data_IF_922241123973
#
_entry.id   IF_922241123973
#
_cell.length_a   1.000
_cell.length_b   1.000
_cell.length_c   1.000
_cell.angle_alpha   90.00
_cell.angle_beta   90.00
_cell.angle_gamma   90.00
#
_symmetry.space_group_name_H-M   'P 1'
#
loop_
_entity.id
_entity.type
_entity.pdbx_description
1 polymer ?
#
# COMPACT_ATOMS: atom_id res chain seq x y z
N UNK A 1 -52.49 25.81 45.45
CA UNK A 1 -51.58 24.25 45.74
C UNK A 1 -52.88 23.33 45.36
N UNK A 2 -52.41 22.04 44.23
CA UNK A 2 -53.63 21.53 43.76
C UNK A 2 -53.98 20.48 45.09
N UNK A 3 -54.96 19.85 45.92
CA UNK A 3 -55.18 19.24 46.82
C UNK A 3 -54.77 17.94 46.36
N UNK A 4 -54.34 17.32 47.85
CA UNK A 4 -53.81 15.79 47.54
C UNK A 4 -54.76 15.21 46.43
N UNK A 5 -56.09 15.01 46.85
CA UNK A 5 -56.91 14.45 45.96
C UNK A 5 -57.02 14.35 44.54
N UNK A 6 -56.60 15.40 43.94
CA UNK A 6 -56.66 15.83 42.72
C UNK A 6 -55.43 15.36 41.88
N UNK A 7 -54.52 15.88 42.74
CA UNK A 7 -52.86 15.25 41.86
C UNK A 7 -53.27 13.69 41.83
N UNK A 8 -53.62 12.56 42.64
CA UNK A 8 -53.47 11.21 42.41
C UNK A 8 -54.73 11.11 41.78
N UNK A 9 -56.16 11.83 41.01
CA UNK A 9 -56.78 11.34 40.21
C UNK A 9 -56.15 11.82 38.94
N UNK A 10 -55.50 12.91 38.79
CA UNK A 10 -54.71 13.48 37.63
C UNK A 10 -53.44 11.92 36.96
N UNK A 11 -53.02 11.61 38.25
CA UNK A 11 -51.95 10.55 38.35
C UNK A 11 -52.72 9.50 37.16
N UNK A 12 -53.95 8.66 37.98
CA UNK A 12 -54.22 7.97 37.87
C UNK A 12 -54.83 7.66 36.36
N UNK A 13 -55.56 9.00 36.06
CA UNK A 13 -55.61 9.49 34.08
C UNK A 13 -54.47 9.60 33.42
N UNK A 14 -53.29 9.88 33.90
CA UNK A 14 -52.12 9.39 32.87
C UNK A 14 -51.77 8.09 32.61
N UNK A 15 -51.73 7.23 34.00
CA UNK A 15 -51.54 5.81 33.74
C UNK A 15 -53.14 4.94 33.45
N UNK A 16 -53.97 5.22 33.09
CA UNK A 16 -54.67 4.69 31.91
C UNK A 16 -54.36 5.32 30.76
N UNK A 17 -54.19 6.57 30.24
CA UNK A 17 -54.06 6.78 29.12
C UNK A 17 -52.68 6.15 28.54
N UNK A 18 -51.86 6.15 29.03
CA UNK A 18 -50.28 5.58 28.72
C UNK A 18 -51.09 3.75 28.23
N UNK A 19 -51.33 3.07 29.45
CA UNK A 19 -51.67 1.82 29.08
C UNK A 19 -52.86 1.64 27.91
N UNK A 20 -53.82 2.38 27.89
CA UNK A 20 -54.46 2.49 26.35
C UNK A 20 -53.52 2.81 25.22
N UNK A 21 -52.67 3.42 25.53
CA UNK A 21 -51.65 3.88 24.43
C UNK A 21 -51.01 2.58 23.72
N UNK A 22 -51.06 1.63 24.93
CA UNK A 22 -49.92 0.33 24.71
C UNK A 22 -50.74 -1.05 24.80
N UNK A 23 -52.26 -0.46 23.73
CA UNK A 23 -52.94 -1.91 23.66
C UNK A 23 -53.56 -2.53 24.70
N UNK A 24 -53.98 -2.08 26.36
CA UNK A 24 -54.43 -2.65 26.91
C UNK A 24 -56.10 -2.13 26.56
N UNK A 25 -57.19 -3.31 26.35
CA UNK A 25 -57.94 -3.45 26.65
C UNK A 25 -59.31 -2.73 27.53
N UNK A 26 -59.89 -1.33 27.50
CA UNK A 26 -60.87 -0.31 27.87
C UNK A 26 -61.38 -1.64 29.15
N UNK A 27 -62.23 -2.89 28.84
CA UNK A 27 -63.02 -3.33 29.56
C UNK A 27 -61.74 -4.24 30.73
N UNK A 28 -60.43 -4.46 30.47
CA UNK A 28 -59.46 -4.77 31.49
C UNK A 28 -59.17 -3.39 32.25
N UNK A 29 -58.70 -2.82 31.91
CA UNK A 29 -58.58 -1.12 32.57
C UNK A 29 -59.90 -0.75 33.54
N UNK A 30 -61.05 -0.81 33.23
CA UNK A 30 -62.28 -0.86 34.20
C UNK A 30 -62.25 -1.67 35.74
N UNK A 31 -61.74 -3.08 35.02
CA UNK A 31 -61.77 -3.89 36.10
C UNK A 31 -60.49 -3.81 36.93
N UNK A 32 -59.37 -3.08 36.81
CA UNK A 32 -58.12 -3.14 37.92
C UNK A 32 -58.10 -2.12 37.83
N UNK A 33 -57.82 -2.14 39.39
CA UNK A 33 -57.83 -1.35 40.49
C UNK A 33 -56.76 -0.67 41.39
N UNK A 34 -56.30 -0.17 42.16
CA UNK A 34 -55.39 0.26 43.50
C UNK A 34 -54.00 -0.11 42.89
N UNK A 35 -53.10 -1.34 43.39
CA UNK A 35 -51.97 -2.05 43.34
C UNK A 35 -51.96 -3.25 41.66
N UNK A 36 -53.00 -3.43 41.63
CA UNK A 36 -53.22 -4.16 39.77
C UNK A 36 -53.03 -3.27 38.75
N UNK A 37 -53.60 -2.47 38.99
CA UNK A 37 -53.00 -1.18 37.98
C UNK A 37 -51.74 -0.74 38.01
N UNK A 38 -51.15 -0.22 39.37
CA UNK A 38 -49.89 -0.08 39.29
C UNK A 38 -48.75 -1.20 39.18
N UNK A 39 -49.44 -2.21 38.65
CA UNK A 39 -48.02 -3.56 38.32
C UNK A 39 -48.38 -3.39 37.05
N UNK A 40 -49.77 -3.34 36.28
CA UNK A 40 -50.00 -3.33 35.32
C UNK A 40 -49.01 -2.35 34.50
N UNK A 41 -49.07 -0.92 34.60
CA UNK A 41 -48.73 0.09 34.19
C UNK A 41 -46.96 0.08 34.21
N UNK A 42 -46.55 -0.46 35.24
CA UNK A 42 -44.69 -0.73 35.60
C UNK A 42 -44.71 -1.71 34.45
N UNK A 43 -45.56 -3.07 34.62
CA UNK A 43 -44.91 -3.84 33.18
C UNK A 43 -44.84 -3.40 31.72
N UNK A 44 -46.07 -2.51 31.50
CA UNK A 44 -46.15 -1.92 30.28
C UNK A 44 -45.17 -0.93 30.05
N UNK A 45 -44.97 -0.41 31.05
CA UNK A 45 -43.61 1.10 30.97
C UNK A 45 -42.55 0.32 30.56
N UNK A 46 -42.02 -0.77 31.67
CA UNK A 46 -40.84 -1.54 31.14
C UNK A 46 -40.97 -2.02 29.85
N UNK A 47 -41.87 -2.91 29.26
CA UNK A 47 -42.05 -3.57 28.00
C UNK A 47 -41.56 -1.90 26.63
N UNK A 48 -42.33 -1.34 27.25
CA UNK A 48 -42.44 0.33 26.60
C UNK A 48 -40.78 0.55 26.11
N UNK A 49 -39.69 0.43 27.33
CA UNK A 49 -38.52 0.90 27.39
C UNK A 49 -37.89 0.03 26.92
N UNK A 50 -38.10 -1.23 27.35
CA UNK A 50 -37.51 -2.32 26.26
C UNK A 50 -37.17 -2.34 24.65
N UNK A 51 -38.76 -2.15 24.19
CA UNK A 51 -39.01 -2.34 22.85
C UNK A 51 -38.68 -0.57 22.09
N UNK A 52 -37.91 0.22 22.63
CA UNK A 52 -37.82 1.47 22.20
C UNK A 52 -35.99 1.59 22.68
N UNK A 53 -35.08 0.48 23.17
CA UNK A 53 -33.96 0.27 23.63
C UNK A 53 -33.75 -0.80 22.42
N UNK A 54 -34.37 -1.66 21.48
CA UNK A 54 -34.03 -2.57 21.00
C UNK A 54 -34.05 -1.87 19.60
N UNK A 55 -35.29 -0.78 19.28
CA UNK A 55 -35.61 -0.10 18.15
C UNK A 55 -34.34 0.74 18.37
N UNK A 56 -33.53 1.62 18.90
CA UNK A 56 -32.38 1.91 19.06
C UNK A 56 -31.33 1.34 18.56
N UNK A 57 -31.36 -0.10 19.28
CA UNK A 57 -30.05 -0.87 18.66
C UNK A 57 -29.97 -1.20 17.03
N UNK A 58 -30.97 -1.86 16.78
CA UNK A 58 -31.90 -2.08 15.21
C UNK A 58 -31.26 -0.80 14.31
N UNK A 59 -31.26 0.43 14.76
CA UNK A 59 -31.22 1.76 13.79
C UNK A 59 -29.87 1.62 14.06
N UNK A 60 -28.87 1.37 14.84
CA UNK A 60 -27.59 1.99 14.92
C UNK A 60 -26.88 0.92 14.28
N UNK A 61 -27.21 -0.34 14.28
CA UNK A 61 -27.07 -1.65 13.35
C UNK A 61 -27.60 -1.55 11.65
N UNK A 62 -28.36 -0.62 11.57
CA UNK A 62 -28.64 -0.26 9.97
C UNK A 62 -27.62 0.84 9.53
N UNK A 63 -27.47 1.27 10.50
CA UNK A 63 -26.31 2.49 10.51
C UNK A 63 -25.12 2.40 9.52
N UNK A 64 -24.54 1.30 10.40
CA UNK A 64 -23.70 0.59 10.65
C UNK A 64 -23.36 -0.30 9.30
N UNK A 65 -24.40 -0.42 8.78
CA UNK A 65 -24.47 -1.95 7.72
C UNK A 65 -24.29 -3.39 8.10
N UNK A 66 -24.72 -3.70 9.38
CA UNK A 66 -24.95 -5.20 9.95
C UNK A 66 -26.07 -6.09 9.05
N UNK A 67 -25.38 -6.85 8.30
CA UNK A 67 -26.19 -7.83 7.93
C UNK A 67 -27.68 -8.07 8.69
N UNK A 68 -28.12 -8.29 9.48
CA UNK A 68 -28.79 -8.66 10.68
C UNK A 68 -29.07 -7.82 11.84
N UNK A 69 -29.33 -6.49 11.73
CA UNK A 69 -29.74 -5.58 12.65
C UNK A 69 -30.72 -6.22 13.71
N UNK A 70 -31.36 -6.78 13.59
CA UNK A 70 -32.41 -7.92 14.73
C UNK A 70 -31.80 -8.64 15.67
N UNK A 71 -30.84 -8.97 15.23
CA UNK A 71 -30.23 -9.69 16.13
C UNK A 71 -29.52 -9.20 17.44
N UNK A 72 -29.44 -7.86 17.18
CA UNK A 72 -28.56 -7.24 18.63
C UNK A 72 -29.55 -6.79 19.56
N UNK A 73 -30.05 -7.56 20.71
CA UNK A 73 -30.68 -7.68 22.26
C UNK A 73 -29.67 -6.98 22.96
N UNK A 74 -28.38 -6.51 22.91
CA UNK A 74 -27.69 -5.91 24.17
C UNK A 74 -26.79 -4.95 23.36
N UNK A 75 -26.32 -3.64 24.24
CA UNK A 75 -25.79 -2.95 23.82
C UNK A 75 -24.10 -3.27 23.76
N UNK A 76 -23.93 -4.11 24.49
CA UNK A 76 -22.38 -4.78 24.25
C UNK A 76 -22.61 -5.61 23.25
N UNK A 77 -23.23 -6.37 22.45
CA UNK A 77 -23.21 -7.15 21.42
C UNK A 77 -22.91 -6.37 20.43
N UNK A 78 -23.65 -5.35 20.07
CA UNK A 78 -24.32 -4.26 18.94
C UNK A 78 -22.31 -3.40 19.05
N UNK A 79 -21.81 -3.20 19.89
CA UNK A 79 -20.49 -1.97 19.88
C UNK A 79 -19.79 -3.41 19.62
N UNK A 80 -19.74 -4.46 19.94
CA UNK A 80 -18.35 -5.45 19.43
C UNK A 80 -18.50 -5.82 18.17
N UNK A 81 -19.86 -5.84 17.36
CA UNK A 81 -20.15 -6.02 15.71
C UNK A 81 -19.53 -4.79 15.54
N UNK A 82 -19.96 -3.38 15.60
CA UNK A 82 -19.52 -1.98 14.80
C UNK A 82 -18.37 -2.00 15.18
N UNK A 83 -17.57 -2.33 16.11
CA UNK A 83 -15.91 -2.25 16.29
C UNK A 83 -15.48 -3.42 15.46
N UNK A 84 -15.79 -4.70 14.99
CA UNK A 84 -15.24 -5.54 14.02
C UNK A 84 -15.41 -5.06 12.71
N UNK A 85 -16.39 -4.07 12.48
CA UNK A 85 -16.87 -3.21 11.34
C UNK A 85 -16.17 -2.30 11.18
N UNK A 86 -15.95 -1.53 12.10
CA UNK A 86 -15.17 -0.63 12.00
C UNK A 86 -13.43 -1.30 11.55
N UNK A 87 -12.80 -2.03 11.93
CA UNK A 87 -11.72 -2.49 11.90
C UNK A 87 -11.68 -3.33 10.34
N UNK A 88 -13.01 -4.13 10.09
CA UNK A 88 -13.00 -4.52 8.55
C UNK A 88 -12.69 -3.27 7.74
N UNK A 89 -13.36 -2.18 7.81
CA UNK A 89 -13.07 -0.54 7.13
C UNK A 89 -12.38 -0.34 6.46
N UNK A 90 -11.77 -0.43 7.99
CA UNK A 90 -9.74 0.65 8.11
C UNK A 90 -8.71 -0.71 7.72
N UNK A 91 -9.54 -2.07 7.30
CA UNK A 91 -8.12 -3.12 6.95
C UNK A 91 -8.36 -3.12 5.18
N UNK A 92 -9.77 -2.80 4.84
CA UNK A 92 -9.90 -2.74 3.04
C UNK A 92 -9.41 -1.33 3.04
N UNK A 93 -9.32 -0.01 3.82
CA UNK A 93 -9.17 1.00 3.54
C UNK A 93 -7.10 0.75 3.25
N UNK A 94 -6.86 0.47 4.35
CA UNK A 94 -5.33 0.44 4.21
C UNK A 94 -4.65 -1.06 2.74
N UNK A 95 -5.53 -1.36 2.94
CA UNK A 95 -5.16 -2.96 1.60
C UNK A 95 -5.37 -2.12 0.32
N UNK A 96 -6.17 -1.39 -0.02
CA UNK A 96 -6.67 -0.32 -1.28
C UNK A 96 -5.50 0.80 -1.27
N UNK A 97 -5.39 1.60 -0.31
CA UNK A 97 -3.87 2.44 0.13
C UNK A 97 -2.58 1.59 -0.58
N UNK A 98 -2.51 0.27 0.27
CA UNK A 98 -1.23 -0.31 -0.25
C UNK A 98 -1.48 -0.53 -1.81
N UNK A 99 -2.54 -1.12 -2.16
CA UNK A 99 -2.38 -1.19 -3.93
C UNK A 99 -1.96 -0.05 -4.55
N UNK A 100 -2.90 1.07 -4.01
CA UNK A 100 -3.13 2.12 -4.52
C UNK A 100 -0.87 2.65 -4.78
N UNK A 101 -0.63 2.56 -3.69
CA UNK A 101 1.14 2.98 -3.77
C UNK A 101 1.76 1.60 -4.30
N UNK A 102 1.46 0.93 -4.32
CA UNK A 102 1.92 0.03 -4.93
C UNK A 102 1.55 -0.20 -6.54
N UNK A 103 0.24 0.39 -6.63
CA UNK A 103 0.08 0.75 -8.29
C UNK A 103 0.81 1.79 -8.68
N UNK A 104 0.76 3.16 -7.75
CA UNK A 104 1.86 3.90 -7.85
C UNK A 104 3.41 3.72 -8.47
N UNK A 105 4.11 3.09 -6.95
CA UNK A 105 4.79 2.20 -7.38
C UNK A 105 5.47 1.61 -8.71
N UNK A 106 4.11 0.88 -9.37
CA UNK A 106 4.49 -0.33 -10.55
C UNK A 106 4.35 1.00 -12.14
N UNK A 107 3.28 1.74 -11.59
CA UNK A 107 3.27 2.76 -12.69
C UNK A 107 4.35 3.85 -13.30
N UNK A 108 5.45 3.56 -12.30
CA UNK A 108 6.84 4.40 -13.17
C UNK A 108 7.64 4.05 -14.33
N UNK A 109 8.37 5.15 -15.52
CA UNK A 109 9.04 4.54 -15.68
C UNK A 109 10.33 3.45 -15.34
N UNK A 110 11.29 2.92 -16.27
CA UNK A 110 11.87 1.70 -15.59
C UNK A 110 13.24 2.38 -16.33
N UNK A 111 14.35 1.91 -15.68
CA UNK A 111 15.55 2.48 -16.44
C UNK A 111 15.76 1.15 -16.92
N UNK A 112 15.90 0.95 -18.45
CA UNK A 112 16.64 -0.31 -19.37
C UNK A 112 18.72 0.02 -19.26
N UNK A 113 18.97 -0.86 -18.98
CA UNK A 113 20.60 -0.62 -20.06
C UNK A 113 20.64 -1.49 -20.59
N UNK A 114 21.24 -1.84 -21.69
CA UNK A 114 21.07 -2.61 -23.42
C UNK A 114 22.78 -2.73 -23.84
N UNK A 115 23.54 -4.14 -24.01
CA UNK A 115 24.61 -3.75 -23.80
C UNK A 115 24.87 -4.88 -25.15
N UNK A 116 25.66 -5.05 -26.08
CA UNK A 116 26.03 -5.86 -27.15
C UNK A 116 27.79 -6.00 -27.52
N UNK A 117 28.27 -7.10 -28.06
CA UNK A 117 29.38 -7.24 -28.26
C UNK A 117 30.13 -7.03 -29.42
N UNK A 118 28.54 -7.08 -30.60
CA UNK A 118 28.61 -7.32 -31.78
C UNK A 118 28.76 -8.29 -32.78
N UNK A 119 29.48 -9.31 -31.86
CA UNK A 119 28.80 -10.66 -31.97
C UNK A 119 27.45 -11.62 -32.07
N UNK A 120 26.72 -10.46 -31.47
CA UNK A 120 25.35 -10.38 -31.62
C UNK A 120 24.26 -11.62 -30.62
N UNK A 121 25.14 -12.58 -30.19
CA UNK A 121 24.82 -13.97 -29.41
C UNK A 121 24.65 -14.63 -28.63
N UNK A 122 25.87 -13.48 -27.90
CA UNK A 122 25.98 -14.02 -26.57
C UNK A 122 26.05 -13.52 -25.25
N UNK A 123 25.91 -13.41 -23.98
CA UNK A 123 26.07 -12.84 -22.75
C UNK A 123 26.67 -14.08 -21.85
N UNK A 124 27.65 -14.73 -22.21
CA UNK A 124 28.82 -15.89 -21.44
C UNK A 124 29.44 -14.33 -21.17
N UNK A 125 30.29 -13.65 -22.44
CA UNK A 125 31.31 -12.92 -21.51
C UNK A 125 30.70 -11.70 -20.20
N UNK A 126 29.59 -11.05 -20.85
CA UNK A 126 28.91 -10.03 -19.54
C UNK A 126 28.60 -11.05 -17.92
N UNK A 127 28.34 -12.39 -18.37
CA UNK A 127 28.19 -13.45 -16.95
C UNK A 127 29.37 -13.35 -16.25
N UNK A 128 30.38 -13.47 -17.42
CA UNK A 128 32.21 -14.09 -16.28
C UNK A 128 32.28 -12.75 -15.97
N UNK A 129 31.77 -11.49 -16.26
CA UNK A 129 32.73 -10.18 -16.03
C UNK A 129 31.77 -9.74 -15.01
N UNK A 130 30.57 -10.01 -14.81
CA UNK A 130 29.43 -9.45 -13.97
C UNK A 130 30.09 -10.58 -12.70
N UNK A 131 30.23 -12.15 -12.76
CA UNK A 131 31.03 -12.65 -11.77
C UNK A 131 32.11 -12.62 -11.15
N UNK A 132 33.13 -11.72 -11.76
CA UNK A 132 34.58 -11.00 -11.24
C UNK A 132 33.87 -9.96 -10.21
N UNK A 133 33.22 -9.42 -10.19
CA UNK A 133 31.98 -7.89 -9.88
C UNK A 133 31.50 -8.35 -8.69
N UNK A 134 31.11 -9.50 -8.26
CA UNK A 134 30.05 -10.35 -7.67
C UNK A 134 31.45 -10.46 -6.66
N UNK A 135 32.45 -11.06 -6.82
CA UNK A 135 33.51 -11.66 -6.28
C UNK A 135 34.36 -10.33 -5.74
N UNK A 136 34.69 -9.31 -6.30
CA UNK A 136 35.38 -7.78 -5.69
C UNK A 136 34.60 -7.07 -4.56
N UNK A 137 32.98 -7.47 -4.65
CA UNK A 137 31.57 -7.13 -3.68
C UNK A 137 32.15 -8.00 -2.63
N UNK A 138 32.00 -9.08 -3.06
CA UNK A 138 32.56 -10.19 -1.47
C UNK A 138 33.47 -9.90 -0.90
N UNK A 139 34.61 -9.60 -1.09
CA UNK A 139 35.84 -9.44 -0.47
C UNK A 139 35.85 -8.16 0.10
N UNK A 140 35.48 -6.96 -0.56
CA UNK A 140 35.85 -5.52 -0.35
C UNK A 140 34.45 -4.71 0.12
N UNK A 141 32.71 -5.28 0.02
CA UNK A 141 32.42 -4.60 -0.04
C UNK A 141 32.14 -3.46 -1.04
N UNK A 142 30.71 -2.53 -0.62
CA UNK A 142 30.50 -1.87 -1.57
C UNK A 142 32.00 -0.43 -1.55
N UNK A 143 33.13 -0.38 -0.81
CA UNK A 143 34.08 0.44 -1.02
C UNK A 143 35.25 -0.53 -1.94
N UNK A 144 35.45 -1.81 -1.94
CA UNK A 144 36.30 -2.75 -2.95
C UNK A 144 35.70 -2.60 -4.36
N UNK A 145 34.03 -2.67 -4.27
CA UNK A 145 33.06 -2.52 -5.77
C UNK A 145 33.62 -0.88 -6.32
N UNK A 146 34.03 0.24 -5.32
CA UNK A 146 33.86 1.39 -6.03
C UNK A 146 35.45 1.56 -6.26
N UNK A 147 36.27 1.01 -5.71
CA UNK A 147 37.58 0.66 -5.70
C UNK A 147 38.25 0.19 -7.09
N UNK A 148 37.56 -0.95 -7.33
CA UNK A 148 37.31 -1.73 -8.61
C UNK A 148 36.76 -0.77 -9.89
N UNK A 149 36.08 -0.05 -9.99
CA UNK A 149 36.10 0.60 -11.15
C UNK A 149 36.86 1.47 -11.35
N UNK A 150 37.42 2.32 -10.01
CA UNK A 150 38.24 3.16 -10.74
C UNK A 150 39.18 2.63 -11.24
N UNK A 151 39.65 1.29 -10.65
CA UNK A 151 41.04 0.57 -11.41
C UNK A 151 40.82 0.46 -12.94
N UNK A 152 39.65 -0.07 -13.31
CA UNK A 152 39.38 -0.25 -14.62
C UNK A 152 38.98 0.76 -15.62
N UNK A 153 38.85 2.10 -15.32
CA UNK A 153 37.94 3.24 -15.32
C UNK A 153 39.32 3.84 -16.67
N UNK A 154 40.12 3.61 -16.39
CA UNK A 154 41.28 3.89 -17.48
C UNK A 154 41.65 2.65 -18.28
N UNK A 155 41.51 1.61 -17.96
CA UNK A 155 42.87 0.49 -18.18
C UNK A 155 41.75 0.21 -19.94
N UNK A 156 42.11 -0.59 -20.78
CA UNK A 156 41.83 -1.20 -22.04
C UNK A 156 41.62 -2.50 -21.88
N UNK A 157 40.91 -3.00 -20.57
CA UNK A 157 40.25 -4.32 -20.83
C UNK A 157 39.09 -4.11 -21.42
N UNK A 158 38.24 -4.86 -21.60
CA UNK A 158 36.95 -5.35 -22.46
C UNK A 158 36.80 -5.75 -23.74
N UNK A 159 35.77 -5.91 -24.42
CA UNK A 159 35.23 -5.87 -25.58
C UNK A 159 35.58 -4.74 -26.85
N UNK A 160 36.70 -4.97 -27.84
CA UNK A 160 36.73 -3.56 -28.33
C UNK A 160 35.22 -3.17 -29.44
N UNK A 161 34.30 -4.05 -29.63
CA UNK A 161 33.50 -3.63 -30.57
C UNK A 161 32.05 -3.40 -29.31
N UNK A 162 32.59 -3.22 -27.86
CA UNK A 162 31.76 -3.48 -26.70
C UNK A 162 30.30 -2.01 -27.36
N UNK A 163 29.18 -2.26 -27.33
CA UNK A 163 28.22 -1.01 -27.39
C UNK A 163 27.28 -1.09 -26.62
N UNK A 164 26.99 -0.28 -25.97
CA UNK A 164 25.45 0.39 -24.84
C UNK A 164 24.17 1.16 -24.96
N UNK A 165 23.56 0.81 -24.72
CA UNK A 165 22.29 1.75 -24.98
C UNK A 165 21.60 1.79 -23.61
N UNK A 166 20.86 3.45 -23.42
CA UNK A 166 20.67 3.50 -22.11
C UNK A 166 19.12 4.66 -22.47
N UNK A 167 18.35 3.73 -21.79
CA UNK A 167 17.01 3.88 -21.89
C UNK A 167 15.82 4.36 -21.27
N UNK A 168 15.03 5.49 -20.72
CA UNK A 168 13.86 5.20 -19.82
C UNK A 168 12.56 5.06 -20.78
N UNK A 169 11.81 3.72 -20.16
CA UNK A 169 10.29 3.03 -20.97
C UNK A 169 9.45 2.99 -20.05
N UNK A 170 8.29 3.58 -20.27
CA UNK A 170 7.15 3.33 -19.12
C UNK A 170 6.60 2.06 -19.90
N UNK A 171 5.92 1.34 -18.32
CA UNK A 171 5.67 -0.82 -18.67
C UNK A 171 4.79 -0.76 -20.06
N UNK A 172 4.68 0.23 -20.61
CA UNK A 172 3.45 -0.37 -22.14
C UNK A 172 4.41 -0.50 -23.12
N UNK A 173 5.62 0.49 -23.16
CA UNK A 173 6.35 0.38 -24.09
C UNK A 173 7.37 -0.54 -24.28
N UNK A 174 7.50 -1.25 -22.56
CA UNK A 174 8.49 -2.33 -22.88
C UNK A 174 9.26 -3.05 -23.53
N UNK A 175 7.70 -3.88 -24.20
CA UNK A 175 7.65 -5.12 -24.66
C UNK A 175 8.24 -5.15 -26.38
N UNK A 176 8.01 -3.87 -27.18
CA UNK A 176 8.23 -2.96 -28.34
C UNK A 176 9.52 -2.72 -28.36
N UNK A 177 10.14 -2.08 -27.61
CA UNK A 177 11.20 -1.38 -27.18
C UNK A 177 12.51 -2.84 -27.22
N UNK A 178 12.10 -3.88 -26.40
CA UNK A 178 12.92 -5.08 -25.63
C UNK A 178 12.71 -5.91 -26.66
N UNK A 179 12.07 -5.82 -28.15
CA UNK A 179 11.67 -6.27 -29.08
C UNK A 179 12.52 -5.89 -29.96
N UNK A 180 12.57 -4.70 -29.92
CA UNK A 180 13.35 -3.96 -30.89
C UNK A 180 14.92 -4.02 -31.18
N UNK A 181 15.75 -4.19 -29.62
CA UNK A 181 16.97 -3.90 -29.07
C UNK A 181 17.59 -5.73 -29.37
N UNK A 182 16.76 -6.30 -29.09
CA UNK A 182 17.00 -7.48 -29.07
C UNK A 182 17.10 -8.35 -30.90
N UNK A 183 16.58 -7.62 -31.54
CA UNK A 183 16.74 -7.85 -32.90
C UNK A 183 18.06 -7.10 -33.42
N UNK A 184 18.17 -6.16 -33.14
CA UNK A 184 19.46 -5.14 -33.71
C UNK A 184 20.92 -6.14 -32.71
N UNK A 185 20.92 -7.07 -31.43
CA UNK A 185 21.91 -8.07 -31.40
C UNK A 185 22.02 -7.15 -29.97
N UNK A 186 21.38 -6.56 -29.49
CA UNK A 186 21.29 -6.00 -28.10
C UNK A 186 20.72 -7.16 -27.00
N UNK A 187 21.49 -6.69 -25.75
CA UNK A 187 20.85 -7.69 -24.92
C UNK A 187 20.65 -7.04 -22.97
N UNK A 188 19.11 -7.06 -22.37
CA UNK A 188 19.10 -6.42 -22.09
C UNK A 188 20.00 -6.90 -20.34
N UNK A 189 20.46 -5.83 -19.36
CA UNK A 189 21.65 -6.53 -18.43
C UNK A 189 21.47 -5.49 -17.23
N UNK A 190 20.36 -4.62 -17.28
CA UNK A 190 19.59 -4.11 -16.73
C UNK A 190 18.70 -3.41 -16.60
N UNK A 191 17.42 -3.50 -15.57
CA UNK A 191 16.01 -2.95 -15.50
C UNK A 191 16.23 -2.42 -14.45
N UNK A 192 15.10 -1.50 -13.60
CA UNK A 192 15.11 -0.97 -12.20
C UNK A 192 14.47 -0.06 -12.60
N UNK A 193 14.11 0.27 -11.42
CA UNK A 193 13.42 1.86 -10.80
C UNK A 193 14.84 2.77 -10.10
N UNK A 194 16.00 2.34 -10.05
CA UNK A 194 17.06 2.81 -9.09
C UNK A 194 16.95 3.33 -7.94
N UNK A 195 16.00 2.35 -6.94
CA UNK A 195 15.77 2.36 -5.56
C UNK A 195 17.04 2.24 -5.01
N UNK A 196 18.48 1.37 -5.48
CA UNK A 196 19.44 1.20 -4.75
C UNK A 196 20.73 1.60 -5.23
N UNK A 197 21.24 2.17 -5.20
CA UNK A 197 22.45 2.23 -5.71
C UNK A 197 23.69 1.14 -5.34
N UNK A 198 23.37 0.10 -4.93
CA UNK A 198 24.77 -1.37 -5.01
C UNK A 198 24.13 -1.75 -6.75
N UNK A 199 22.99 -2.46 -7.13
CA UNK A 199 22.68 -2.50 -8.22
C UNK A 199 23.07 -1.83 -9.39
N UNK A 200 23.50 -0.38 -9.20
CA UNK A 200 23.80 0.41 -10.27
C UNK A 200 25.39 0.28 -10.15
N UNK A 201 26.07 0.63 -8.72
CA UNK A 201 27.27 0.46 -8.65
C UNK A 201 28.30 -1.28 -9.31
N UNK A 202 27.19 -2.33 -9.27
CA UNK A 202 27.43 -3.40 -9.51
C UNK A 202 27.36 -3.42 -11.32
N UNK A 203 26.83 -2.83 -12.12
CA UNK A 203 26.13 -2.33 -13.09
C UNK A 203 27.64 -1.40 -13.94
N UNK A 204 27.74 -0.58 -13.24
CA UNK A 204 29.45 0.15 -13.51
C UNK A 204 30.30 -0.70 -13.50
N UNK A 205 30.44 -1.44 -12.65
CA UNK A 205 32.14 -1.76 -12.25
C UNK A 205 31.79 -3.09 -13.63
N UNK A 206 30.87 -4.22 -13.82
CA UNK A 206 30.43 -5.00 -15.10
C UNK A 206 31.15 -4.10 -16.26
N UNK A 207 30.66 -2.99 -16.35
CA UNK A 207 30.81 -2.48 -17.98
C UNK A 207 32.35 -1.62 -17.78
N UNK A 208 32.86 -1.50 -16.70
CA UNK A 208 34.02 -1.12 -17.24
C UNK A 208 35.09 -1.91 -17.34
N UNK A 209 34.28 -3.12 -17.29
CA UNK A 209 35.18 -4.46 -17.80
C UNK A 209 34.46 -4.72 -19.18
N UNK A 210 33.44 -4.76 -19.27
CA UNK A 210 32.68 -5.21 -20.54
C UNK A 210 33.11 -4.27 -22.07
N UNK A 211 33.60 -2.62 -21.37
CA UNK A 211 33.80 -2.03 -22.56
C UNK A 211 35.14 -1.59 -22.71
N UNK A 212 35.92 -1.36 -23.91
CA UNK A 212 36.98 -1.45 -23.90
C UNK A 212 37.49 -0.56 -23.82
N UNK A 213 36.78 0.65 -24.66
CA UNK A 213 37.40 2.32 -24.62
C UNK A 213 37.26 3.42 -23.13
N UNK A 214 38.48 3.41 -22.60
CA UNK A 214 37.95 4.59 -21.27
C UNK A 214 37.51 5.63 -21.54
N UNK A 215 37.09 6.23 -22.73
CA UNK A 215 36.27 7.03 -22.94
C UNK A 215 34.59 6.67 -23.25
N UNK A 216 34.57 5.66 -23.54
CA UNK A 216 33.27 4.95 -23.97
C UNK A 216 32.90 4.62 -22.35
N UNK A 217 33.76 4.00 -21.68
CA UNK A 217 33.77 3.83 -19.86
C UNK A 217 33.15 5.41 -19.24
N UNK A 218 33.66 6.27 -19.47
CA UNK A 218 33.75 7.48 -19.19
C UNK A 218 32.31 8.26 -19.67
N UNK A 219 32.07 8.31 -20.54
CA UNK A 219 30.54 8.57 -21.11
C UNK A 219 29.42 7.31 -20.53
N UNK A 220 29.43 6.19 -20.62
CA UNK A 220 28.80 5.49 -19.98
C UNK A 220 28.25 6.20 -18.27
N UNK A 221 29.32 6.16 -17.70
CA UNK A 221 28.86 6.58 -16.26
C UNK A 221 28.35 7.85 -16.40
N UNK A 222 28.29 9.14 -17.17
CA UNK A 222 27.82 10.04 -17.15
C UNK A 222 26.32 9.98 -17.77
N UNK A 223 26.08 9.53 -18.77
CA UNK A 223 25.08 9.46 -18.93
C UNK A 223 24.25 8.53 -18.27
N UNK A 224 24.72 7.27 -17.48
CA UNK A 224 23.96 6.70 -16.42
C UNK A 224 23.81 7.81 -15.26
N UNK A 225 24.35 8.71 -14.95
CA UNK A 225 24.10 9.55 -13.99
C UNK A 225 22.94 10.49 -14.11
N UNK A 226 22.94 11.18 -15.71
CA UNK A 226 22.22 11.59 -15.90
C UNK A 226 20.80 10.81 -15.93
N UNK A 227 20.65 9.61 -16.65
CA UNK A 227 19.54 8.41 -16.46
C UNK A 227 18.91 8.30 -15.26
N UNK A 228 20.03 8.41 -14.41
CA UNK A 228 19.75 7.68 -12.58
C UNK A 228 19.13 8.90 -12.11
N UNK A 229 19.58 10.22 -12.61
CA UNK A 229 18.81 11.46 -12.53
C UNK A 229 17.53 11.92 -11.90
N UNK A 230 16.62 10.99 -13.17
CA UNK A 230 15.61 10.77 -13.32
C UNK A 230 14.54 10.54 -11.65
N UNK A 231 15.20 9.48 -11.29
CA UNK A 231 14.69 8.38 -10.38
C UNK A 231 15.48 8.80 -9.09
N UNK A 232 16.58 9.75 -8.44
CA UNK A 232 17.39 9.36 -7.63
C UNK A 232 18.07 10.43 -7.90
N UNK A 233 18.26 11.84 -7.14
CA UNK A 233 18.90 12.81 -7.23
C UNK A 233 20.49 12.64 -6.23
N UNK A 234 20.72 11.98 -5.48
CA UNK A 234 21.53 11.34 -4.43
C UNK A 234 22.30 10.64 -5.07
N UNK A 235 21.56 9.41 -5.87
CA UNK A 235 22.56 8.22 -6.28
C UNK A 235 22.93 8.92 -7.56
N UNK A 236 22.54 9.73 -8.39
CA UNK A 236 23.20 10.32 -10.03
C UNK A 236 24.36 11.04 -8.99
N UNK A 237 24.31 11.78 -8.08
CA UNK A 237 25.40 12.95 -7.70
C UNK A 237 26.99 11.94 -7.37
N UNK A 238 26.06 10.60 -6.43
CA UNK A 238 27.54 9.40 -5.96
C UNK A 238 27.77 8.52 -7.46
N UNK A 239 27.24 8.72 -8.45
CA UNK A 239 27.93 8.20 -9.73
C UNK A 239 28.74 8.93 -10.32
N UNK A 240 27.95 10.43 -10.45
CA UNK A 240 29.07 11.25 -10.88
C UNK A 240 30.31 11.55 -10.32
N UNK A 241 30.24 11.50 -8.66
CA UNK A 241 31.83 11.71 -8.21
C UNK A 241 32.67 10.57 -8.58
N UNK A 242 32.51 9.40 -8.83
CA UNK A 242 33.25 8.60 -9.10
C UNK A 242 34.44 9.10 -10.01
N UNK A 243 33.46 9.38 -11.41
CA UNK A 243 34.45 10.22 -12.51
C UNK A 243 35.69 11.12 -11.78
N UNK A 244 35.25 11.66 -10.89
CA UNK A 244 36.53 12.55 -10.00
C UNK A 244 36.78 11.95 -8.82
N UNK A 245 37.13 10.68 -8.53
CA UNK A 245 37.90 9.67 -7.86
C UNK A 245 37.72 10.08 -6.37
N UNK A 246 35.88 10.53 -6.03
CA UNK A 246 36.02 10.48 -4.58
C UNK A 246 35.17 9.79 -4.14
N UNK A 247 35.75 8.29 -3.56
CA UNK A 247 35.20 7.64 -2.67
C UNK A 247 34.33 7.77 -1.88
#
# INVERSE_FOLDING_TARGET
MANKRTRKKQEKKKKISFLSSQGVSQKQLKKTQGKQLEDLYKKKEKNKKNRDRLKGYREEAERWGLENPSQYKSRKKLDKAIASQKRKITRERNKAEKRRKHAEQVEGMNLFVFWTDKGGFDLEEWYTQRSEVERAYDLGGTIGLKQYILDNLNDRYGVPTGEYEIVHSEKHQVMDMTEYYYADGFNEVYRGKCQYLLPLLKLIATMMTCLYDPQHKRAFIRQLAEAVHIFDEGYAIDISNILKGKI
#
